data_IF_618800823209
#
_entry.id   IF_618800823209
#
_cell.length_a   1.000
_cell.length_b   1.000
_cell.length_c   1.000
_cell.angle_alpha   90.00
_cell.angle_beta   90.00
_cell.angle_gamma   90.00
#
_symmetry.space_group_name_H-M   'P 1'
#
loop_
_entity.id
_entity.type
_entity.pdbx_description
1 polymer ?
#
# COMPACT_ATOMS: atom_id res chain seq x y z
N UNK A 1 -8.48 -20.83 -21.65
CA UNK A 1 -9.42 -20.72 -20.26
C UNK A 1 -8.91 -19.54 -19.47
N UNK A 2 -8.77 -18.40 -20.26
CA UNK A 2 -7.56 -17.54 -20.66
C UNK A 2 -8.17 -16.01 -20.32
N UNK A 3 -9.33 -15.87 -19.34
CA UNK A 3 -9.95 -14.25 -19.42
C UNK A 3 -10.12 -14.12 -17.90
N UNK A 4 -9.58 -14.50 -16.95
CA UNK A 4 -9.49 -13.93 -15.80
C UNK A 4 -8.36 -13.55 -14.95
N UNK A 5 -7.70 -13.73 -15.68
CA UNK A 5 -6.10 -12.65 -15.33
C UNK A 5 -6.11 -11.51 -16.01
N UNK A 6 -7.12 -10.95 -16.08
CA UNK A 6 -7.00 -9.03 -16.82
C UNK A 6 -6.74 -7.79 -15.61
N UNK A 7 -5.87 -7.38 -15.36
CA UNK A 7 -5.78 -6.56 -14.04
C UNK A 7 -5.80 -6.50 -12.59
N UNK A 8 -5.07 -7.55 -12.18
CA UNK A 8 -5.64 -7.19 -10.65
C UNK A 8 -4.25 -6.39 -10.36
N UNK A 9 -4.94 -5.12 -10.33
CA UNK A 9 -4.26 -4.41 -9.41
C UNK A 9 -3.68 -4.22 -8.23
N UNK A 10 -3.43 -2.73 -7.99
CA UNK A 10 -3.21 -3.41 -6.04
C UNK A 10 -4.35 -3.64 -5.30
N UNK A 11 -4.02 -4.61 -4.86
CA UNK A 11 -5.51 -5.50 -4.08
C UNK A 11 -5.34 -4.69 -2.35
N UNK A 12 -4.32 -4.14 -2.14
CA UNK A 12 -4.36 -4.09 -0.94
C UNK A 12 -5.39 -2.44 -1.02
N UNK A 13 -6.29 -1.88 0.01
CA UNK A 13 -7.49 -0.64 -0.28
C UNK A 13 -6.86 0.04 1.72
N UNK A 14 -5.90 -0.51 2.55
CA UNK A 14 -5.02 -0.20 4.19
C UNK A 14 -4.07 0.46 3.95
N UNK A 15 -3.76 1.51 4.30
CA UNK A 15 -2.24 2.68 4.46
C UNK A 15 -1.90 1.49 5.73
N UNK A 16 -0.36 2.19 5.95
CA UNK A 16 0.49 1.73 6.65
C UNK A 16 -0.05 2.07 8.50
N UNK A 17 -0.75 3.28 8.37
CA UNK A 17 -1.55 3.79 9.79
C UNK A 17 -2.28 2.71 10.64
N UNK A 18 -3.24 2.81 9.08
CA UNK A 18 -4.80 1.70 9.48
C UNK A 18 -4.47 0.41 9.82
N UNK A 19 -3.56 -0.31 9.22
CA UNK A 19 -2.45 -1.26 9.55
C UNK A 19 -2.03 -1.50 10.96
N UNK A 20 -1.33 -0.46 11.62
CA UNK A 20 -0.73 -0.26 12.56
C UNK A 20 -1.81 0.03 13.81
N UNK A 21 -2.77 0.77 13.70
CA UNK A 21 -4.16 1.17 14.37
C UNK A 21 -4.53 -0.27 14.36
N UNK A 22 -5.28 -1.39 13.83
CA UNK A 22 -5.85 -2.57 13.43
C UNK A 22 -5.42 -3.36 14.31
N UNK A 23 -3.81 -3.69 14.30
CA UNK A 23 -3.21 -4.72 14.49
C UNK A 23 -3.19 -4.53 16.24
N UNK A 24 -2.90 -2.88 16.50
CA UNK A 24 -2.19 -2.98 17.89
C UNK A 24 -3.65 -3.14 18.69
N UNK A 25 -4.79 -2.55 18.42
CA UNK A 25 -6.41 -2.64 18.48
C UNK A 25 -6.61 -4.28 18.61
N UNK A 26 -6.35 -4.83 17.63
CA UNK A 26 -6.45 -6.96 17.85
C UNK A 26 -5.50 -7.33 18.88
N UNK A 27 -4.45 -6.92 18.72
CA UNK A 27 -3.60 -7.46 20.02
C UNK A 27 -3.96 -7.37 21.21
N UNK A 28 -4.61 -5.99 21.51
CA UNK A 28 -4.78 -5.47 22.49
C UNK A 28 -6.13 -6.26 23.24
N UNK A 29 -6.85 -6.20 22.36
CA UNK A 29 -8.33 -7.13 22.50
C UNK A 29 -8.31 -8.77 22.99
N UNK A 30 -6.92 -9.00 22.35
CA UNK A 30 -6.85 -10.45 22.98
C UNK A 30 -5.93 -10.53 23.97
N UNK A 31 -4.70 -10.35 24.24
CA UNK A 31 -3.98 -9.17 25.38
C UNK A 31 -4.95 -9.64 26.54
N UNK A 32 -6.30 -8.65 26.30
CA UNK A 32 -6.96 -8.15 27.85
C UNK A 32 -7.92 -9.33 27.65
N UNK A 33 -8.27 -10.04 26.47
CA UNK A 33 -9.35 -11.52 26.70
C UNK A 33 -8.13 -12.53 27.74
N UNK A 34 -7.05 -12.87 27.04
CA UNK A 34 -6.25 -13.42 27.16
C UNK A 34 -5.73 -13.22 29.03
N UNK A 35 -5.70 -12.13 29.39
CA UNK A 35 -5.25 -11.55 31.07
C UNK A 35 -6.26 -12.09 32.07
N UNK A 36 -7.59 -11.86 31.19
CA UNK A 36 -9.04 -12.07 32.22
C UNK A 36 -9.05 -13.67 32.66
N UNK A 37 -8.86 -14.64 31.38
CA UNK A 37 -9.36 -16.01 31.53
C UNK A 37 -8.38 -16.05 32.24
N UNK A 38 -6.84 -15.74 32.95
CA UNK A 38 -5.95 -16.34 33.13
C UNK A 38 -5.61 -16.41 34.20
N UNK A 39 -5.76 -14.62 34.54
CA UNK A 39 -5.44 -14.01 36.17
C UNK A 39 -6.51 -13.43 36.88
N UNK A 40 -8.21 -13.28 35.95
CA UNK A 40 -9.45 -12.46 36.62
C UNK A 40 -10.47 -13.58 36.79
N UNK A 41 -10.34 -14.53 35.63
CA UNK A 41 -12.06 -15.31 35.80
C UNK A 41 -11.64 -16.58 35.66
N UNK A 42 -12.40 -17.47 36.61
CA UNK A 42 -12.83 -18.87 35.60
C UNK A 42 -13.73 -19.61 34.76
N UNK A 43 -13.89 -18.76 34.43
CA UNK A 43 -15.38 -18.86 33.76
C UNK A 43 -15.22 -17.78 32.66
N UNK A 44 -15.07 -18.64 31.24
CA UNK A 44 -15.30 -17.86 30.15
C UNK A 44 -16.53 -17.60 29.54
N UNK A 45 -16.69 -16.21 29.36
CA UNK A 45 -18.40 -15.66 28.89
C UNK A 45 -17.92 -14.51 28.24
N UNK A 46 -17.39 -13.48 27.85
CA UNK A 46 -16.91 -12.63 27.13
C UNK A 46 -15.52 -12.65 26.43
N UNK A 47 -14.88 -13.45 27.16
CA UNK A 47 -13.76 -13.47 26.11
C UNK A 47 -13.75 -14.47 25.22
N UNK A 48 -14.25 -15.55 24.93
CA UNK A 48 -14.62 -16.05 23.12
C UNK A 48 -14.84 -15.22 22.58
N UNK A 49 -15.75 -14.16 22.89
CA UNK A 49 -16.50 -13.35 22.16
C UNK A 49 -14.99 -12.15 21.39
N UNK A 50 -14.41 -11.48 22.63
CA UNK A 50 -13.16 -10.92 22.32
C UNK A 50 -12.09 -11.50 21.57
N UNK A 51 -11.97 -12.71 21.66
CA UNK A 51 -10.91 -13.37 21.08
C UNK A 51 -11.47 -13.73 19.62
N UNK A 52 -12.96 -13.68 18.94
CA UNK A 52 -13.84 -13.78 18.10
C UNK A 52 -13.40 -12.48 17.40
N UNK A 53 -13.59 -11.37 17.64
CA UNK A 53 -13.58 -9.73 17.16
C UNK A 53 -11.97 -9.61 17.12
N UNK A 54 -10.88 -10.30 17.78
CA UNK A 54 -9.42 -9.68 17.54
C UNK A 54 -8.98 -10.24 16.29
N UNK A 55 -9.76 -11.64 16.17
CA UNK A 55 -9.45 -11.84 14.87
C UNK A 55 -9.52 -10.67 13.34
N UNK A 56 -10.38 -10.10 13.51
CA UNK A 56 -10.64 -10.11 12.07
C UNK A 56 -9.79 -8.57 12.42
N UNK A 57 -9.09 -7.43 12.84
CA UNK A 57 -8.43 -6.50 13.03
C UNK A 57 -6.96 -6.68 12.61
N UNK A 58 -6.67 -7.80 13.37
CA UNK A 58 -5.42 -8.67 13.15
C UNK A 58 -5.03 -8.98 11.84
N UNK A 59 -6.07 -9.79 11.38
CA UNK A 59 -6.28 -10.40 9.57
C UNK A 59 -6.25 -9.17 8.59
N UNK A 60 -6.80 -8.16 8.95
CA UNK A 60 -6.97 -6.88 7.86
C UNK A 60 -5.69 -6.05 8.10
N UNK A 61 -5.14 -6.05 9.40
CA UNK A 61 -3.81 -5.25 9.38
C UNK A 61 -2.71 -6.31 8.73
N UNK A 62 -2.23 -7.88 8.79
CA UNK A 62 -1.77 -8.21 7.96
C UNK A 62 -2.11 -8.10 5.96
N UNK A 63 -2.57 -8.69 5.91
CA UNK A 63 -3.11 -8.47 4.65
C UNK A 63 -3.05 -7.15 3.74
N UNK A 64 -3.52 -6.21 4.71
CA UNK A 64 -3.78 -5.18 4.42
C UNK A 64 -4.88 -4.70 3.46
N UNK A 65 -5.52 -5.66 3.69
CA UNK A 65 -7.28 -5.49 2.75
C UNK A 65 -7.94 -5.77 3.67
N UNK A 66 -9.11 -4.87 3.37
CA UNK A 66 -10.36 -5.05 4.06
C UNK A 66 -11.59 -5.13 3.01
N UNK A 67 -12.66 -6.31 3.82
CA UNK A 67 -13.65 -6.52 2.67
C UNK A 67 -14.32 -5.32 3.21
N UNK A 68 -14.52 -4.44 4.32
CA UNK A 68 -15.60 -3.24 4.45
C UNK A 68 -15.05 -2.01 3.33
N UNK A 69 -14.16 -2.31 4.00
CA UNK A 69 -13.90 -0.66 2.61
C UNK A 69 -13.58 -0.97 1.63
N UNK A 70 -13.77 -2.17 1.07
CA UNK A 70 -13.99 -2.78 -0.45
C UNK A 70 -15.62 -2.36 -1.02
N UNK A 71 -16.62 -2.96 -0.10
CA UNK A 71 -17.58 -2.74 -0.71
C UNK A 71 -18.31 -1.40 -0.80
N UNK A 72 -17.66 -0.23 0.58
CA UNK A 72 -18.13 0.99 0.08
C UNK A 72 -17.20 2.02 -1.00
N UNK A 73 -16.24 0.77 -1.67
CA UNK A 73 -15.33 1.87 -2.55
C UNK A 73 -14.18 2.24 -1.82
N UNK A 74 -13.87 2.36 -0.56
CA UNK A 74 -13.62 3.18 0.18
C UNK A 74 -11.74 2.65 0.37
N UNK A 75 -10.79 3.46 0.12
CA UNK A 75 -9.48 3.36 0.59
C UNK A 75 -8.85 4.36 1.56
N UNK A 76 -7.97 3.76 2.51
CA UNK A 76 -7.22 4.56 3.21
C UNK A 76 -6.02 5.12 3.13
N UNK A 77 -5.48 3.99 1.35
CA UNK A 77 -4.28 4.62 1.26
C UNK A 77 -4.20 5.65 -0.17
N UNK A 78 -3.33 5.79 -0.60
CA UNK A 78 -3.17 6.30 -1.46
C UNK A 78 -2.11 6.17 -2.55
N UNK A 79 -2.18 6.20 -4.10
CA UNK A 79 -1.34 5.98 -4.82
C UNK A 79 0.24 7.12 -5.02
N UNK A 80 0.18 8.58 -3.96
CA UNK A 80 1.03 9.05 -4.07
C UNK A 80 1.27 9.00 -2.88
N UNK A 81 2.65 9.66 -2.62
CA UNK A 81 2.68 10.15 -1.03
C UNK A 81 3.82 9.53 -0.10
N UNK A 82 3.23 9.69 1.13
CA UNK A 82 3.62 8.74 2.33
C UNK A 82 2.95 7.68 2.85
N UNK A 83 1.56 7.40 2.46
CA UNK A 83 0.39 7.02 2.96
C UNK A 83 0.09 5.94 1.27
N UNK A 84 1.32 5.22 0.47
CA UNK A 84 1.01 4.78 -0.39
C UNK A 84 -0.16 3.31 -0.27
N UNK A 85 -0.69 2.76 -1.40
CA UNK A 85 -0.97 1.09 -1.15
C UNK A 85 -0.10 0.30 -1.59
N UNK A 86 0.17 -1.03 -0.78
CA UNK A 86 0.73 -1.72 -1.26
C UNK A 86 1.27 -2.86 -0.05
N UNK A 87 2.45 -3.64 0.05
CA UNK A 87 3.28 -4.46 0.37
C UNK A 87 3.84 -3.79 1.78
N UNK A 88 3.77 -4.13 2.93
CA UNK A 88 4.18 -4.18 4.38
C UNK A 88 5.54 -3.06 4.06
N UNK A 89 6.23 -4.05 4.18
CA UNK A 89 7.33 -3.22 3.72
C UNK A 89 8.36 -2.30 2.79
N UNK A 90 6.85 -2.36 1.49
CA UNK A 90 6.78 -0.59 0.76
C UNK A 90 6.18 0.02 1.27
N UNK A 91 5.35 0.10 2.50
CA UNK A 91 4.45 0.95 2.92
C UNK A 91 5.46 2.18 3.96
N UNK A 92 6.38 0.85 4.73
CA UNK A 92 7.29 1.11 5.53
C UNK A 92 8.27 1.84 5.33
N UNK A 93 8.96 1.78 4.05
CA UNK A 93 9.66 2.19 3.36
C UNK A 93 9.34 3.64 3.14
N UNK A 94 8.34 4.03 2.44
CA UNK A 94 7.67 5.11 1.91
C UNK A 94 7.36 5.90 3.01
N UNK A 95 6.85 5.46 4.34
CA UNK A 95 6.91 6.49 5.23
C UNK A 95 8.47 7.16 5.71
N UNK A 96 9.23 6.14 5.90
CA UNK A 96 10.34 6.52 6.11
C UNK A 96 10.74 7.59 5.23
N UNK A 97 10.94 7.29 3.89
CA UNK A 97 11.03 8.50 2.92
C UNK A 97 11.17 10.00 2.87
N UNK A 98 12.21 10.65 2.48
CA UNK A 98 12.32 12.43 2.41
C UNK A 98 11.42 12.67 1.77
N UNK A 99 11.02 13.69 1.39
CA UNK A 99 9.63 14.12 0.35
C UNK A 99 10.13 14.63 -0.64
N UNK A 100 11.59 14.71 -0.64
CA UNK A 100 12.25 14.34 -2.18
C UNK A 100 12.43 13.56 -2.66
N UNK A 101 13.18 12.30 -2.11
CA UNK A 101 12.29 10.58 -2.88
C UNK A 101 11.21 10.23 -3.24
N UNK A 102 10.47 10.99 -3.68
CA UNK A 102 8.97 10.69 -3.55
C UNK A 102 8.84 9.52 -4.83
N UNK A 103 8.68 8.22 -4.58
CA UNK A 103 8.85 7.01 -5.24
C UNK A 103 7.52 7.08 -5.99
N UNK A 104 6.91 6.91 -7.11
CA UNK A 104 6.09 6.58 -7.92
C UNK A 104 6.55 4.69 -8.48
N UNK A 105 5.58 4.13 -8.59
CA UNK A 105 5.68 2.89 -8.87
C UNK A 105 4.53 2.98 -10.18
N UNK A 106 5.38 3.19 -10.98
CA UNK A 106 5.11 2.52 -12.48
C UNK A 106 4.51 1.24 -12.47
N UNK A 107 3.01 1.35 -12.85
CA UNK A 107 2.39 -0.37 -12.84
C UNK A 107 2.44 -0.13 -14.20
N UNK A 108 3.45 -0.60 -15.07
CA UNK A 108 3.49 -1.09 -16.22
C UNK A 108 2.40 -2.22 -16.36
N UNK A 109 1.48 -2.03 -17.40
CA UNK A 109 0.56 -3.14 -17.22
C UNK A 109 0.81 -4.60 -18.04
N UNK A 110 1.81 -5.17 -17.09
CA UNK A 110 2.78 -6.41 -18.05
C UNK A 110 3.17 -6.79 -16.37
N UNK A 111 3.74 -5.98 -15.73
CA UNK A 111 5.12 -6.43 -14.37
C UNK A 111 4.35 -6.60 -13.23
N UNK A 112 4.11 -8.10 -12.60
CA UNK A 112 3.62 -8.41 -10.92
C UNK A 112 3.80 -7.44 -10.28
N UNK A 113 2.70 -7.17 -8.97
CA UNK A 113 2.98 -6.65 -7.35
C UNK A 113 4.43 -6.71 -7.22
N UNK A 114 5.44 -7.71 -7.70
CA UNK A 114 6.96 -7.58 -7.10
C UNK A 114 7.84 -6.29 -7.37
N UNK A 115 7.43 -5.99 -9.17
CA UNK A 115 8.82 -5.07 -9.87
C UNK A 115 8.74 -3.40 -9.05
N UNK A 116 7.86 -3.28 -8.05
CA UNK A 116 8.04 -2.39 -7.50
C UNK A 116 9.49 -2.56 -6.15
N UNK A 117 9.89 -3.68 -5.59
CA UNK A 117 10.66 -3.69 -5.04
C UNK A 117 12.48 -3.60 -5.18
N UNK A 118 12.45 -3.40 -6.82
CA UNK A 118 14.19 -3.61 -6.80
C UNK A 118 13.92 -1.95 -7.67
N UNK A 119 13.35 -1.29 -8.74
CA UNK A 119 13.78 -0.37 -9.29
C UNK A 119 12.73 1.03 -8.66
N UNK A 120 13.76 2.01 -7.84
CA UNK A 120 13.11 3.08 -7.22
C UNK A 120 13.07 4.22 -8.61
N UNK A 121 12.57 4.78 -9.10
CA UNK A 121 12.97 5.54 -10.21
C UNK A 121 13.03 7.22 -9.65
N UNK A 122 13.66 7.80 -9.08
CA UNK A 122 13.49 9.69 -8.22
C UNK A 122 13.11 10.06 -9.33
N UNK A 123 11.67 10.31 -9.40
CA UNK A 123 10.91 11.49 -9.98
C UNK A 123 11.63 12.64 -10.64
N UNK A 124 11.78 12.57 -11.77
CA UNK A 124 12.59 14.36 -12.41
C UNK A 124 11.18 15.23 -12.05
N UNK A 125 11.81 16.35 -11.28
CA UNK A 125 10.69 17.39 -11.02
C UNK A 125 10.88 18.16 -12.17
N UNK A 126 9.98 17.82 -13.10
CA UNK A 126 9.83 19.01 -14.57
C UNK A 126 8.08 19.11 -14.33
N UNK A 127 8.38 20.66 -13.97
CA UNK A 127 6.51 21.60 -14.39
C UNK A 127 6.39 21.31 -15.75
N UNK A 128 6.25 20.41 -16.26
CA UNK A 128 5.57 20.22 -17.50
C UNK A 128 5.11 19.49 -17.79
N UNK A 129 4.98 18.31 -16.77
CA UNK A 129 4.07 17.49 -16.22
C UNK A 129 2.93 17.26 -15.77
N UNK A 130 2.01 18.04 -16.26
CA UNK A 130 0.30 18.17 -15.93
C UNK A 130 -0.28 17.18 -15.46
N UNK A 131 -0.30 16.53 -14.10
CA UNK A 131 -0.73 16.21 -12.90
C UNK A 131 -2.02 15.48 -12.76
N UNK A 132 -3.02 15.94 -13.77
CA UNK A 132 -4.74 15.82 -13.84
C UNK A 132 -5.35 15.49 -14.71
N UNK A 133 -4.77 14.30 -15.60
CA UNK A 133 -5.10 13.40 -16.48
C UNK A 133 -4.78 12.02 -16.60
N UNK A 134 -5.86 11.36 -17.02
CA UNK A 134 -6.12 9.70 -16.56
C UNK A 134 -4.63 9.48 -17.53
N UNK A 135 -4.23 7.59 -17.48
CA UNK A 135 -3.51 7.10 -16.57
C UNK A 135 -1.95 8.14 -17.40
N UNK A 136 -1.44 8.23 -16.58
CA UNK A 136 0.18 8.77 -16.95
C UNK A 136 0.57 7.34 -18.08
N UNK A 137 0.52 7.20 -19.23
CA UNK A 137 1.80 7.06 -19.90
C UNK A 137 3.11 7.84 -20.08
N UNK A 138 3.71 7.11 -18.91
CA UNK A 138 5.48 7.82 -19.23
C UNK A 138 5.68 6.86 -20.70
N UNK A 139 6.22 7.95 -21.34
CA UNK A 139 7.23 7.86 -22.66
C UNK A 139 8.37 6.46 -22.28
N UNK A 140 7.69 6.22 -23.66
CA UNK A 140 8.71 4.91 -23.53
C UNK A 140 10.02 4.96 -22.96
N UNK A 141 11.03 3.77 -22.83
CA UNK A 141 11.76 3.95 -22.61
C UNK A 141 13.06 4.91 -24.34
N UNK A 142 12.40 4.45 -25.41
CA UNK A 142 12.76 5.52 -26.22
C UNK A 142 12.69 6.66 -26.63
N UNK A 143 11.41 7.32 -25.87
CA UNK A 143 11.45 8.65 -25.71
C UNK A 143 11.83 9.47 -24.57
N UNK A 144 12.28 8.79 -23.69
CA UNK A 144 13.09 9.17 -22.59
C UNK A 144 14.69 9.14 -23.43
N UNK A 145 14.90 8.41 -23.68
CA UNK A 145 16.49 8.67 -24.64
C UNK A 145 16.61 9.25 -25.66
N UNK A 146 15.45 9.59 -26.05
CA UNK A 146 15.45 10.54 -27.57
C UNK A 146 15.35 12.26 -26.60
N UNK A 147 14.40 12.19 -25.39
CA UNK A 147 14.13 13.40 -24.61
C UNK A 147 15.89 13.68 -23.86
N UNK A 148 16.56 12.82 -23.48
CA UNK A 148 17.81 12.96 -22.90
C UNK A 148 18.85 13.68 -23.63
N UNK A 149 18.57 12.59 -25.44
CA UNK A 149 19.67 13.28 -26.15
C UNK A 149 19.38 14.63 -26.61
N UNK A 150 17.95 15.14 -26.61
CA UNK A 150 17.78 16.59 -27.44
C UNK A 150 18.21 17.78 -26.19
N UNK A 151 18.26 17.43 -24.53
CA UNK A 151 18.62 17.68 -23.48
C UNK A 151 20.36 18.01 -23.95
N UNK A 152 20.75 17.45 -24.15
CA UNK A 152 22.54 17.21 -23.89
C UNK A 152 22.52 17.90 -25.11
N UNK A 153 21.95 18.17 -26.29
CA UNK A 153 22.24 18.63 -27.50
C UNK A 153 22.02 20.48 -27.19
N UNK A 154 20.79 20.88 -26.54
CA UNK A 154 20.32 21.93 -25.90
C UNK A 154 21.56 22.51 -24.72
N UNK A 155 22.43 21.94 -24.07
CA UNK A 155 23.49 21.90 -23.00
C UNK A 155 24.48 22.17 -23.76
N UNK A 156 25.15 21.74 -25.03
CA UNK A 156 26.29 21.76 -25.75
C UNK A 156 26.05 23.28 -26.91
#
# INVERSE_FOLDING_TARGET
>A
MDMFVEKVGVVQNLGLADRVIRGAAGIGILGAAYYSIVFTSATVVWETYAVLFSIYPIMTSILGWDPVYHLFHGKSCSLTGRNQCGSFPYEVKTAFMKEEDQLVCETDSEHTLESCHDHTVIKPHHKVWQVDREPMIYPSDRDLDKFTAAQKKRAA
#
